data_IF_976669158365
#
_entry.id   IF_976669158365
#
_cell.length_a   1.000
_cell.length_b   1.000
_cell.length_c   1.000
_cell.angle_alpha   90.00
_cell.angle_beta   90.00
_cell.angle_gamma   90.00
#
_symmetry.space_group_name_H-M   'P 1'
#
loop_
_entity.id
_entity.type
_entity.pdbx_description
1 polymer ?
#
# COMPACT_ATOMS: atom_id res chain seq x y z
N UNK A 1 31.82 -26.82 -38.53
CA UNK A 1 31.49 -26.73 -35.84
C UNK A 1 30.83 -25.70 -36.57
N UNK A 2 29.51 -25.47 -35.82
CA UNK A 2 28.50 -24.30 -36.00
C UNK A 2 28.73 -23.51 -34.38
N UNK A 3 28.92 -22.23 -34.50
CA UNK A 3 28.46 -21.71 -33.43
C UNK A 3 27.75 -21.41 -32.66
N UNK A 4 27.01 -21.49 -32.33
CA UNK A 4 25.84 -21.33 -30.98
C UNK A 4 25.80 -19.64 -30.68
N UNK A 5 24.68 -18.77 -32.09
CA UNK A 5 24.72 -17.51 -31.65
C UNK A 5 23.88 -17.37 -30.46
N UNK A 6 24.28 -16.75 -28.98
CA UNK A 6 23.49 -16.96 -28.44
C UNK A 6 22.81 -15.52 -28.29
N UNK A 7 21.39 -15.99 -28.82
CA UNK A 7 20.07 -14.80 -29.01
C UNK A 7 20.39 -13.57 -27.65
N UNK A 8 20.12 -12.00 -28.35
CA UNK A 8 20.72 -10.89 -26.98
C UNK A 8 19.19 -11.39 -26.54
N UNK A 9 19.04 -11.77 -25.84
CA UNK A 9 17.79 -11.28 -24.75
C UNK A 9 17.34 -10.14 -24.65
N UNK A 10 16.41 -9.48 -25.40
CA UNK A 10 15.79 -8.00 -25.40
C UNK A 10 15.20 -7.93 -24.10
N UNK A 11 15.76 -7.84 -23.00
CA UNK A 11 14.79 -7.19 -21.87
C UNK A 11 13.58 -5.96 -22.10
N UNK A 12 12.90 -6.24 -22.12
CA UNK A 12 11.32 -4.97 -22.31
C UNK A 12 11.35 -4.97 -21.17
N UNK A 13 11.48 -3.60 -20.77
CA UNK A 13 10.92 -2.64 -19.52
C UNK A 13 9.74 -2.12 -19.90
N UNK A 14 8.75 -2.45 -19.76
CA UNK A 14 7.28 -1.58 -19.96
C UNK A 14 6.99 -1.18 -18.49
N UNK A 15 7.02 0.30 -18.77
CA UNK A 15 6.39 1.00 -17.31
C UNK A 15 4.91 1.77 -18.01
N UNK A 16 3.90 1.13 -16.95
CA UNK A 16 2.47 1.03 -17.17
C UNK A 16 2.23 1.97 -16.14
N UNK A 17 1.60 3.36 -16.58
CA UNK A 17 1.33 3.80 -15.74
C UNK A 17 -0.44 4.28 -16.00
N UNK A 18 -0.92 4.22 -15.06
CA UNK A 18 -2.09 4.93 -14.99
C UNK A 18 -3.47 3.91 -15.47
N UNK A 19 -3.42 2.84 -15.52
CA UNK A 19 -4.42 1.77 -15.34
C UNK A 19 -3.89 0.76 -13.89
N UNK A 20 -5.29 0.88 -12.83
CA UNK A 20 -5.21 0.46 -12.08
C UNK A 20 -5.12 -0.98 -12.36
N UNK A 21 -5.80 -1.88 -13.57
CA UNK A 21 -5.99 -3.32 -13.38
C UNK A 21 -4.44 -3.56 -13.58
N UNK A 22 -3.40 -2.90 -14.66
CA UNK A 22 -2.12 -3.55 -14.92
C UNK A 22 -1.21 -3.46 -13.70
N UNK A 23 -1.70 -2.53 -12.62
CA UNK A 23 -0.71 -1.98 -11.43
C UNK A 23 -1.11 -3.48 -9.98
N UNK A 24 -2.79 -3.90 -10.06
CA UNK A 24 -3.29 -5.36 -9.65
C UNK A 24 -2.22 -6.30 -10.33
N UNK A 25 -2.39 -6.30 -11.71
CA UNK A 25 -1.89 -7.44 -12.22
C UNK A 25 -0.18 -7.83 -11.53
N UNK A 26 0.55 -6.58 -11.85
CA UNK A 26 1.96 -6.34 -11.11
C UNK A 26 2.20 -7.06 -9.60
N UNK A 27 0.94 -6.40 -8.90
CA UNK A 27 1.23 -6.76 -7.63
C UNK A 27 1.06 -8.14 -7.37
N UNK A 28 0.04 -9.06 -7.63
CA UNK A 28 -0.37 -10.11 -8.25
C UNK A 28 0.57 -10.79 -8.18
N UNK A 29 1.69 -10.87 -9.32
CA UNK A 29 2.82 -11.23 -9.64
C UNK A 29 3.88 -11.44 -8.66
N UNK A 30 4.00 -9.99 -8.31
CA UNK A 30 5.17 -9.76 -7.42
C UNK A 30 4.90 -10.42 -6.28
N UNK A 31 3.69 -10.61 -5.46
CA UNK A 31 3.35 -11.02 -4.41
C UNK A 31 3.07 -12.62 -4.31
N UNK A 32 3.32 -13.46 -5.72
CA UNK A 32 3.24 -14.79 -5.85
C UNK A 32 1.51 -14.94 -5.37
N UNK A 33 0.37 -14.33 -5.83
CA UNK A 33 -1.02 -14.62 -5.11
C UNK A 33 -1.01 -15.70 -5.89
N UNK A 34 -1.10 -16.29 -6.88
CA UNK A 34 -0.91 -17.56 -7.60
C UNK A 34 -0.73 -18.98 -6.93
N UNK A 35 0.17 -18.59 -5.88
CA UNK A 35 0.73 -20.19 -5.11
C UNK A 35 -0.39 -20.38 -4.01
N UNK A 36 -1.35 -19.41 -3.64
CA UNK A 36 -2.13 -18.99 -2.26
C UNK A 36 -3.80 -18.61 -3.04
N UNK A 37 -3.90 -18.25 -3.97
CA UNK A 37 -5.48 -18.06 -5.08
C UNK A 37 -5.55 -19.28 -6.09
N UNK A 38 -6.62 -19.76 -6.04
CA UNK A 38 -6.55 -20.80 -7.31
C UNK A 38 -8.11 -19.65 -8.05
N UNK A 39 -8.48 -18.95 -7.99
CA UNK A 39 -9.67 -18.16 -8.34
C UNK A 39 -9.79 -16.37 -8.40
N UNK A 40 -9.79 -15.72 -9.32
CA UNK A 40 -9.80 -14.35 -9.12
C UNK A 40 -10.15 -13.62 -7.88
N UNK A 41 -11.58 -13.95 -7.44
CA UNK A 41 -12.11 -14.00 -6.41
C UNK A 41 -11.65 -14.09 -4.99
N UNK A 42 -10.66 -15.39 -5.10
CA UNK A 42 -9.84 -15.18 -3.98
C UNK A 42 -8.72 -14.67 -3.84
N UNK A 43 -7.98 -13.89 -5.11
CA UNK A 43 -7.14 -12.74 -5.10
C UNK A 43 -7.46 -12.18 -4.55
N UNK A 44 -8.52 -11.59 -4.83
CA UNK A 44 -8.85 -9.89 -4.26
C UNK A 44 -9.19 -10.39 -3.39
N UNK A 45 -9.87 -11.37 -2.36
CA UNK A 45 -9.90 -11.20 -0.58
C UNK A 45 -8.60 -11.62 -0.03
N UNK A 46 -7.46 -11.89 -0.60
CA UNK A 46 -6.44 -12.08 0.10
C UNK A 46 -5.58 -10.97 -0.52
N UNK A 47 -5.89 -9.81 -1.25
CA UNK A 47 -5.17 -8.57 -1.39
C UNK A 47 -5.66 -7.39 -0.84
N UNK A 48 -7.14 -7.78 -0.54
CA UNK A 48 -7.89 -6.52 0.40
C UNK A 48 -7.79 -7.26 1.76
N UNK A 49 -7.41 -8.19 2.44
CA UNK A 49 -6.87 -8.41 3.42
C UNK A 49 -5.50 -8.32 3.70
N UNK A 50 -4.73 -8.17 2.95
CA UNK A 50 -3.44 -7.96 2.88
C UNK A 50 -3.31 -6.20 2.75
N UNK A 51 -3.91 -5.33 2.36
CA UNK A 51 -4.28 -3.90 2.07
C UNK A 51 -4.53 -3.79 3.52
N UNK A 52 -5.41 -3.91 4.84
CA UNK A 52 -5.78 -3.84 5.70
C UNK A 52 -4.63 -4.23 6.73
N UNK A 53 -3.64 -5.28 6.44
CA UNK A 53 -3.08 -5.84 7.76
C UNK A 53 -2.20 -4.60 7.41
N UNK A 54 -1.38 -3.99 6.07
CA UNK A 54 -0.36 -3.13 5.95
C UNK A 54 -0.97 -1.82 6.48
N UNK A 55 -2.22 -1.37 6.22
CA UNK A 55 -2.89 -0.76 7.01
C UNK A 55 -2.57 -0.89 8.01
N UNK A 56 -3.21 -1.02 9.26
CA UNK A 56 -2.87 -1.31 10.59
C UNK A 56 -1.66 -1.23 10.63
N UNK A 57 -0.63 -2.14 10.24
CA UNK A 57 0.79 -1.66 10.64
C UNK A 57 1.19 -0.54 10.25
N UNK A 58 0.93 0.25 9.26
CA UNK A 58 1.08 1.94 9.05
C UNK A 58 0.91 2.86 9.98
N UNK A 59 -0.56 2.40 10.63
CA UNK A 59 -1.26 3.05 11.53
C UNK A 59 -0.77 3.13 12.94
N UNK A 60 -0.02 1.95 13.32
CA UNK A 60 0.63 1.93 14.47
C UNK A 60 1.98 2.22 14.83
N UNK A 61 3.11 2.52 13.61
CA UNK A 61 4.14 2.70 13.14
C UNK A 61 4.04 4.18 13.51
N UNK A 62 2.84 4.53 12.79
CA UNK A 62 2.53 5.80 12.72
C UNK A 62 2.89 6.68 14.15
N UNK A 63 1.90 6.31 14.84
CA UNK A 63 1.46 6.41 16.23
C UNK A 63 2.68 5.91 17.11
N UNK A 64 3.45 4.73 16.99
CA UNK A 64 4.91 4.76 17.49
C UNK A 64 5.68 5.94 17.18
N UNK A 65 6.23 6.42 16.22
CA UNK A 65 7.23 7.45 15.67
C UNK A 65 6.86 8.57 15.75
N UNK A 66 5.05 9.31 15.78
CA UNK A 66 5.05 10.78 16.15
C UNK A 66 4.82 10.67 17.85
N UNK A 67 3.93 9.93 18.38
CA UNK A 67 3.32 10.03 19.30
C UNK A 67 2.14 10.12 19.53
N UNK A 68 1.78 10.70 18.14
CA UNK A 68 0.41 11.01 17.69
C UNK A 68 -0.85 10.00 17.69
N UNK A 69 -2.08 10.33 17.62
CA UNK A 69 -2.93 9.87 16.87
C UNK A 69 -3.07 9.36 15.47
N UNK A 70 -3.56 8.57 15.15
CA UNK A 70 -3.57 8.31 13.34
C UNK A 70 -4.73 9.86 13.00
N UNK A 71 -4.82 10.11 11.86
CA UNK A 71 -5.95 10.97 11.24
C UNK A 71 -7.44 10.10 11.60
N UNK A 72 -8.34 11.05 11.67
CA UNK A 72 -9.49 10.63 11.14
C UNK A 72 -9.65 10.12 9.67
N UNK A 73 -10.52 9.58 9.53
CA UNK A 73 -11.67 9.17 8.38
C UNK A 73 -11.34 11.00 8.10
N UNK A 74 -11.97 11.38 7.85
CA UNK A 74 -12.91 12.89 7.18
C UNK A 74 -11.09 13.68 6.68
N UNK A 75 -10.08 13.39 7.73
CA UNK A 75 -8.53 14.28 7.69
C UNK A 75 -8.20 13.41 6.25
N UNK A 76 -7.84 12.06 6.99
CA UNK A 76 -7.02 10.87 5.37
C UNK A 76 -8.04 11.15 3.75
N UNK A 77 -9.38 11.19 4.20
CA UNK A 77 -9.79 11.43 2.76
C UNK A 77 -9.94 12.33 1.95
N UNK A 78 -9.93 13.39 2.72
CA UNK A 78 -9.47 15.03 1.88
C UNK A 78 -7.93 14.62 1.66
N UNK A 79 -7.18 14.63 2.29
CA UNK A 79 -5.83 14.02 1.89
C UNK A 79 -5.75 13.14 0.67
N UNK A 80 -6.52 11.96 1.17
CA UNK A 80 -6.23 11.22 -0.07
C UNK A 80 -7.03 11.56 -1.76
N UNK A 81 -8.32 12.70 -1.13
CA UNK A 81 -8.60 12.77 -2.98
C UNK A 81 -7.54 14.22 -3.38
N UNK A 82 -6.81 14.64 -2.59
CA UNK A 82 -5.68 15.61 -3.25
C UNK A 82 -6.05 17.10 -2.88
N UNK A 83 -7.49 17.18 -2.08
CA UNK A 83 -7.68 18.21 -1.42
C UNK A 83 -6.54 19.20 -0.90
N UNK A 84 -6.18 20.04 -0.90
CA UNK A 84 -5.32 21.04 -0.03
C UNK A 84 -5.37 21.00 1.42
N UNK A 85 -4.47 20.33 1.62
CA UNK A 85 -4.15 20.85 3.24
C UNK A 85 -4.29 21.67 3.68
N UNK A 86 -5.11 22.52 4.02
CA UNK A 86 -5.30 23.64 4.88
C UNK A 86 -5.06 22.96 6.27
N UNK A 87 -4.06 24.01 6.67
CA UNK A 87 -3.36 23.72 7.54
C UNK A 87 -3.64 23.96 8.83
N UNK A 88 -3.73 22.75 9.84
CA UNK A 88 -4.95 22.42 10.78
C UNK A 88 -5.52 23.45 11.85
N UNK A 89 -6.95 23.34 11.77
CA UNK A 89 -7.27 24.25 13.23
C UNK A 89 -6.81 22.66 13.89
N UNK A 90 -6.01 23.66 15.19
CA UNK A 90 -5.79 23.37 16.28
C UNK A 90 -5.47 21.62 16.91
N UNK A 91 -4.25 21.51 17.20
CA UNK A 91 -3.83 20.62 18.48
C UNK A 91 -5.31 20.30 19.79
N UNK A 92 -6.47 19.35 19.27
CA UNK A 92 -7.04 19.45 20.29
C UNK A 92 -7.23 18.29 20.57
N UNK A 93 -6.30 18.02 22.37
CA UNK A 93 -6.05 17.07 22.56
C UNK A 93 -5.02 15.87 22.42
N UNK A 94 -3.60 16.60 22.76
CA UNK A 94 -2.72 15.80 22.95
C UNK A 94 -2.58 15.05 24.35
N UNK A 95 -3.81 14.05 25.16
CA UNK A 95 -4.32 13.10 26.02
C UNK A 95 -2.78 12.13 26.17
N UNK A 96 -1.73 13.29 27.39
CA UNK A 96 -1.29 12.06 27.57
C UNK A 96 -1.70 11.00 28.61
N UNK A 97 -1.22 10.08 27.89
CA UNK A 97 -1.99 8.89 28.84
C UNK A 97 -0.54 8.99 30.04
N UNK A 98 -0.89 9.88 31.43
CA UNK A 98 -0.34 9.52 32.69
C UNK A 98 -1.45 8.15 33.40
N UNK A 99 0.34 7.43 32.83
CA UNK A 99 -0.02 5.77 33.70
C UNK A 99 0.01 6.53 34.91
N UNK A 100 -1.69 6.51 35.73
CA UNK A 100 -1.47 6.07 36.96
C UNK A 100 -1.39 4.63 37.81
N UNK A 101 -0.26 5.03 39.09
CA UNK A 101 -0.71 3.96 39.92
C UNK A 101 0.18 2.54 39.59
#
# INVERSE_FOLDING_TARGET
MNRLSHGRVKRLHAEFRGDEAVELDILEVTLRLGDVARTRLEGDTVLTRLAFKALYRTIEEYCRKTGLRYPTYRTLMGYLDGAPVEAEPEASRVVSLTKQG
#
